data_IF_791435043411
#
_entry.id   IF_791435043411
#
_cell.length_a   1.000
_cell.length_b   1.000
_cell.length_c   1.000
_cell.angle_alpha   90.00
_cell.angle_beta   90.00
_cell.angle_gamma   90.00
#
_symmetry.space_group_name_H-M   'P 1'
#
loop_
_entity.id
_entity.type
_entity.pdbx_description
1 polymer ?
#
# COMPACT_ATOMS: atom_id res chain seq x y z
N UNK A 1 6.42 -12.74 -1.33
CA UNK A 1 7.02 -13.12 -1.04
C UNK A 1 8.06 -13.30 0.08
N UNK A 2 9.05 -12.64 -0.81
CA UNK A 2 10.63 -12.16 -0.47
C UNK A 2 10.93 -11.36 0.13
N UNK A 3 9.53 -10.33 0.72
CA UNK A 3 9.30 -9.54 1.87
C UNK A 3 8.48 -9.92 3.04
N UNK A 4 8.33 -11.06 3.09
CA UNK A 4 7.76 -11.48 3.98
C UNK A 4 8.44 -12.79 4.55
N UNK A 5 9.28 -13.35 3.86
CA UNK A 5 10.54 -13.91 4.18
C UNK A 5 11.63 -13.77 4.84
N UNK A 6 12.00 -12.24 4.28
CA UNK A 6 12.51 -11.43 5.27
C UNK A 6 11.91 -10.94 6.71
N UNK A 7 11.17 -10.82 6.94
CA UNK A 7 9.79 -10.43 7.83
C UNK A 7 9.97 -9.34 7.69
N UNK A 8 9.80 -8.33 6.51
CA UNK A 8 9.35 -7.15 6.05
C UNK A 8 8.10 -6.75 6.33
N UNK A 9 7.73 -5.63 7.28
CA UNK A 9 6.21 -5.56 7.42
C UNK A 9 5.93 -5.29 5.84
N UNK A 10 4.36 -5.52 5.30
CA UNK A 10 3.84 -5.82 3.83
C UNK A 10 2.55 -5.13 4.35
N UNK A 11 2.35 -4.08 3.45
CA UNK A 11 0.70 -3.00 3.21
C UNK A 11 0.61 -2.99 2.03
N UNK A 12 -0.95 -3.17 1.80
CA UNK A 12 -1.26 -3.20 0.58
C UNK A 12 -2.70 -2.35 0.60
N UNK A 13 -3.27 -1.71 -0.81
CA UNK A 13 -4.10 -0.52 -0.94
C UNK A 13 -5.00 -1.12 -2.23
N UNK A 14 -6.11 -1.80 -1.95
CA UNK A 14 -6.58 -2.13 -3.33
C UNK A 14 -8.28 -2.46 -2.62
N UNK A 15 -9.82 -2.62 -3.71
CA UNK A 15 -10.26 -2.63 -3.31
C UNK A 15 -10.83 -4.26 -3.13
N UNK A 16 -10.41 -4.95 -4.07
CA UNK A 16 -10.70 -6.06 -3.44
C UNK A 16 -10.01 -7.28 -3.00
N UNK A 17 -10.35 -8.77 -2.27
CA UNK A 17 -9.46 -9.70 -2.32
C UNK A 17 -7.93 -9.82 -3.29
N UNK A 18 -7.34 -10.16 -2.69
CA UNK A 18 -5.47 -10.45 -3.03
C UNK A 18 -5.03 -11.81 -2.81
N UNK A 19 -4.33 -12.72 -3.58
CA UNK A 19 -4.00 -13.93 -3.03
C UNK A 19 -2.83 -13.53 -2.03
N UNK A 20 -2.30 -12.39 -1.80
CA UNK A 20 -1.22 -12.35 -0.51
C UNK A 20 -2.43 -11.71 0.45
N UNK A 21 -3.35 -11.59 0.69
CA UNK A 21 -4.07 -11.02 2.03
C UNK A 21 -3.75 -12.13 3.19
N UNK A 22 -2.94 -13.23 3.03
CA UNK A 22 -2.86 -14.32 4.05
C UNK A 22 -1.33 -13.43 4.70
N UNK A 23 -0.33 -12.94 3.89
CA UNK A 23 1.00 -12.84 4.31
C UNK A 23 0.82 -11.17 4.20
N UNK A 24 -0.04 -10.10 3.89
CA UNK A 24 -0.20 -8.60 4.10
C UNK A 24 -0.66 -8.57 5.63
N UNK A 25 0.19 -7.27 6.45
CA UNK A 25 0.13 -6.97 7.81
C UNK A 25 -0.81 -5.95 7.88
N UNK A 26 -1.24 -4.66 6.94
CA UNK A 26 -2.11 -4.05 6.66
C UNK A 26 -3.00 -3.99 5.32
N UNK A 27 -4.02 -3.66 5.33
CA UNK A 27 -4.99 -3.63 4.15
C UNK A 27 -5.71 -2.70 3.43
N UNK A 28 -5.44 -1.66 3.15
CA UNK A 28 -6.33 -0.42 2.57
C UNK A 28 -6.96 -0.68 2.26
N UNK A 29 -8.83 -1.02 2.44
CA UNK A 29 -9.88 -1.49 1.57
C UNK A 29 -9.88 -0.07 0.25
N UNK A 30 -9.25 0.37 -0.84
CA UNK A 30 -9.87 1.58 -1.45
C UNK A 30 -8.98 1.73 -2.83
N UNK A 31 -9.33 2.75 -3.41
CA UNK A 31 -8.88 2.99 -4.58
C UNK A 31 -7.47 3.93 -4.18
N UNK A 32 -6.45 2.97 -4.94
CA UNK A 32 -5.28 3.86 -4.41
C UNK A 32 -4.65 5.25 -4.87
N UNK A 33 -5.68 5.63 -5.94
CA UNK A 33 -5.61 7.08 -6.57
C UNK A 33 -6.01 7.81 -5.62
N UNK A 34 -7.02 7.43 -4.95
CA UNK A 34 -7.97 8.36 -3.68
C UNK A 34 -7.17 8.51 -2.49
N UNK A 35 -6.54 7.45 -1.87
CA UNK A 35 -5.91 6.80 -1.01
C UNK A 35 -4.12 7.29 -0.89
N UNK A 36 -3.70 6.98 -1.72
CA UNK A 36 -2.05 7.08 -1.83
C UNK A 36 -1.79 8.28 -1.81
N UNK A 37 -2.30 9.70 -2.05
CA UNK A 37 -1.92 11.11 -1.94
C UNK A 37 -1.92 11.18 -0.45
N UNK A 38 -3.23 11.05 0.12
CA UNK A 38 -3.37 11.36 1.93
C UNK A 38 -2.10 10.63 2.53
N UNK A 39 -1.89 9.18 2.19
CA UNK A 39 -0.75 8.64 2.79
C UNK A 39 0.75 9.34 2.77
N UNK A 40 1.12 9.78 1.73
CA UNK A 40 2.04 10.11 1.50
C UNK A 40 2.08 11.99 1.88
N UNK A 41 1.32 12.67 2.01
CA UNK A 41 1.02 13.72 2.89
C UNK A 41 1.48 13.44 4.44
N UNK A 42 0.59 12.50 4.68
CA UNK A 42 1.37 12.33 6.04
C UNK A 42 2.64 12.23 6.67
N UNK A 43 3.27 11.44 5.56
CA UNK A 43 5.11 11.30 5.32
C UNK A 43 5.33 12.23 5.23
N UNK A 44 5.20 13.61 5.19
CA UNK A 44 6.16 14.49 4.13
C UNK A 44 6.38 14.22 2.62
N UNK A 45 5.96 13.61 2.34
CA UNK A 45 6.04 12.71 0.87
C UNK A 45 5.33 13.51 -0.10
N UNK A 46 5.90 13.96 -1.41
CA UNK A 46 4.84 14.50 -2.91
C UNK A 46 4.58 13.20 -3.62
N UNK A 47 3.82 13.27 -4.49
CA UNK A 47 3.40 12.41 -5.56
C UNK A 47 3.52 13.34 -6.83
N UNK A 48 5.50 12.81 -7.04
CA UNK A 48 5.24 13.62 -8.53
C UNK A 48 4.63 13.62 -9.50
N UNK A 49 3.79 15.25 -10.38
CA UNK A 49 3.54 15.42 -11.16
C UNK A 49 4.13 14.89 -12.71
N UNK A 50 3.34 14.02 -13.29
CA UNK A 50 3.82 13.44 -14.73
C UNK A 50 3.26 14.71 -15.47
N UNK A 51 3.71 15.13 -16.42
CA UNK A 51 2.91 16.25 -17.23
C UNK A 51 3.32 14.99 -18.66
#
# INVERSE_FOLDING_TARGET
RLAHEANAPIAAINIGGTRADSIISLKINARCGEILPRVLQMGSLAVPSIS
#
